data_IF_810458885145
#
_entry.id   IF_810458885145
#
_cell.length_a   1.000
_cell.length_b   1.000
_cell.length_c   1.000
_cell.angle_alpha   90.00
_cell.angle_beta   90.00
_cell.angle_gamma   90.00
#
_symmetry.space_group_name_H-M   'P 1'
#
loop_
_entity.id
_entity.type
_entity.pdbx_description
1 polymer ?
#
# COMPACT_ATOMS: atom_id res chain seq x y z
N UNK A 1 21.37 50.27 -28.26
CA UNK A 1 20.42 49.34 -28.10
C UNK A 1 20.97 48.36 -27.90
N UNK A 2 21.51 47.65 -26.89
CA UNK A 2 22.15 46.95 -26.07
C UNK A 2 20.55 46.35 -25.14
N UNK A 3 20.19 45.50 -25.78
CA UNK A 3 18.96 44.72 -24.87
C UNK A 3 19.93 42.86 -23.79
N UNK A 4 20.10 43.93 -22.57
CA UNK A 4 20.44 42.26 -21.76
C UNK A 4 18.93 41.56 -21.21
N UNK A 5 19.28 40.43 -21.85
CA UNK A 5 18.22 38.97 -21.44
C UNK A 5 18.51 38.88 -20.16
N UNK A 6 17.73 39.48 -18.70
CA UNK A 6 18.12 38.76 -17.86
C UNK A 6 17.42 37.48 -17.62
N UNK A 7 18.28 36.22 -17.92
CA UNK A 7 17.52 34.98 -17.82
C UNK A 7 17.39 34.50 -16.09
N UNK A 8 15.97 35.04 -15.31
CA UNK A 8 15.39 34.22 -14.29
C UNK A 8 15.37 32.84 -14.12
N UNK A 9 16.71 32.09 -13.94
CA UNK A 9 16.59 30.49 -12.99
C UNK A 9 15.59 30.77 -12.06
N UNK A 10 13.68 30.15 -12.57
CA UNK A 10 13.12 29.66 -11.74
C UNK A 10 13.89 28.59 -10.96
N UNK A 11 14.28 28.08 -9.83
CA UNK A 11 14.64 27.34 -9.21
C UNK A 11 13.52 26.96 -8.27
N UNK A 12 12.92 26.06 -8.46
CA UNK A 12 11.94 25.40 -7.59
C UNK A 12 12.10 25.48 -6.14
N UNK A 13 11.94 26.27 -5.69
CA UNK A 13 11.99 26.29 -3.74
C UNK A 13 10.88 25.97 -3.17
N UNK A 14 10.13 25.31 -3.42
CA UNK A 14 8.94 24.57 -3.16
C UNK A 14 8.89 23.34 -2.99
N UNK A 15 9.80 22.06 -3.23
CA UNK A 15 9.96 20.33 -3.21
C UNK A 15 10.06 20.34 -1.32
N UNK A 16 11.58 21.10 -0.80
CA UNK A 16 12.11 20.75 0.43
C UNK A 16 11.48 20.76 1.21
N UNK A 17 10.44 21.91 1.31
CA UNK A 17 9.47 22.45 2.47
C UNK A 17 8.27 21.54 2.59
N UNK A 18 8.21 20.84 1.49
CA UNK A 18 6.34 19.87 1.88
C UNK A 18 7.41 18.79 1.78
N UNK A 19 8.13 17.84 1.85
CA UNK A 19 9.02 16.57 2.25
C UNK A 19 9.12 16.40 3.81
N UNK A 20 9.85 17.99 4.05
CA UNK A 20 10.10 17.95 5.64
C UNK A 20 9.15 18.36 6.75
N UNK A 21 7.71 18.35 5.78
CA UNK A 21 6.84 18.45 7.01
C UNK A 21 5.92 17.79 6.93
N UNK A 22 6.28 16.18 6.12
CA UNK A 22 5.90 14.85 6.55
C UNK A 22 6.97 13.74 6.84
N UNK A 23 8.38 14.27 7.17
CA UNK A 23 9.71 13.34 7.62
C UNK A 23 9.79 13.63 8.63
N UNK A 24 10.22 14.75 8.93
CA UNK A 24 10.45 15.10 10.57
C UNK A 24 9.24 14.50 11.79
N UNK A 25 7.88 14.67 11.15
CA UNK A 25 6.87 14.36 12.19
C UNK A 25 6.84 12.60 12.30
N UNK A 26 7.41 11.68 11.35
CA UNK A 26 6.99 10.45 11.08
C UNK A 26 8.82 10.03 11.85
N UNK A 27 9.86 10.54 11.60
CA UNK A 27 11.26 10.12 11.91
C UNK A 27 10.68 10.78 13.67
N UNK A 28 9.93 11.68 14.36
CA UNK A 28 10.14 12.24 15.31
C UNK A 28 9.23 10.74 16.20
N UNK A 29 7.92 10.40 15.53
CA UNK A 29 7.01 9.23 16.22
C UNK A 29 7.53 8.01 16.31
N UNK A 30 8.24 7.81 15.38
CA UNK A 30 9.26 6.32 15.13
C UNK A 30 10.33 6.14 16.36
N UNK A 31 11.12 7.58 16.60
CA UNK A 31 11.88 8.06 17.90
C UNK A 31 11.20 7.43 19.13
N UNK A 32 9.80 8.48 19.16
CA UNK A 32 9.32 8.46 20.98
C UNK A 32 8.95 6.65 20.66
N UNK A 33 8.56 6.11 19.85
CA UNK A 33 8.53 4.22 20.14
C UNK A 33 9.49 3.31 20.23
N UNK A 34 10.72 3.76 19.53
CA UNK A 34 11.74 3.22 19.89
C UNK A 34 12.05 3.32 21.55
N UNK A 35 12.26 5.01 21.85
CA UNK A 35 12.73 5.22 23.08
C UNK A 35 11.55 5.01 24.38
N UNK A 36 10.54 4.28 23.87
CA UNK A 36 9.79 3.61 24.82
C UNK A 36 10.27 2.31 24.59
N UNK A 37 10.91 1.52 24.19
CA UNK A 37 11.26 0.13 24.46
C UNK A 37 12.16 -0.23 25.06
N UNK A 38 12.07 -1.41 26.11
CA UNK A 38 13.75 -2.56 26.76
C UNK A 38 14.30 -3.00 25.61
N UNK A 39 15.59 -3.11 26.08
CA UNK A 39 17.23 -3.10 25.59
C UNK A 39 16.61 -4.73 24.91
N UNK A 40 15.54 -5.62 25.44
CA UNK A 40 15.21 -7.02 24.64
C UNK A 40 14.59 -6.58 23.15
N UNK A 41 13.22 -5.80 23.68
CA UNK A 41 12.48 -5.21 22.67
C UNK A 41 13.03 -4.61 21.51
N UNK A 42 14.12 -3.50 22.12
CA UNK A 42 14.88 -3.11 20.94
C UNK A 42 15.41 -3.71 20.16
N UNK A 43 16.17 -4.69 20.57
CA UNK A 43 17.03 -5.67 20.22
C UNK A 43 16.41 -6.30 18.76
N UNK A 44 14.71 -6.58 18.87
CA UNK A 44 14.42 -7.23 18.31
C UNK A 44 13.28 -6.39 17.25
N UNK A 45 12.93 -5.29 17.36
CA UNK A 45 12.40 -4.23 16.73
C UNK A 45 13.59 -3.68 15.79
N UNK A 46 14.70 -3.36 15.51
CA UNK A 46 16.18 -2.83 15.03
C UNK A 46 16.57 -3.46 14.27
N UNK A 47 16.77 -2.90 13.10
CA UNK A 47 17.38 -3.80 11.91
C UNK A 47 18.25 -2.90 10.93
N UNK A 48 19.38 -3.01 10.88
CA UNK A 48 19.95 -2.21 10.05
C UNK A 48 19.44 -2.18 8.57
N UNK A 49 19.64 -1.13 7.68
CA UNK A 49 18.88 -0.83 6.60
C UNK A 49 19.48 -1.42 5.88
N UNK A 50 20.67 -1.69 5.61
CA UNK A 50 21.36 -2.71 4.35
C UNK A 50 20.64 -4.07 4.91
N UNK A 51 19.56 -4.58 5.42
CA UNK A 51 19.68 -6.15 5.64
C UNK A 51 18.50 -6.33 4.95
N UNK A 52 19.10 -7.06 4.00
CA UNK A 52 17.65 -8.06 2.81
C UNK A 52 16.69 -8.52 3.92
N UNK A 53 16.12 -8.51 4.69
CA UNK A 53 14.99 -8.24 5.57
C UNK A 53 13.99 -7.29 5.78
N UNK A 54 14.06 -6.19 4.77
CA UNK A 54 13.75 -5.10 3.95
C UNK A 54 12.87 -5.91 3.43
N UNK A 55 13.18 -6.48 2.47
CA UNK A 55 12.03 -7.43 1.19
C UNK A 55 11.70 -8.93 1.73
N UNK A 56 11.83 -9.09 3.10
CA UNK A 56 11.19 -9.85 3.61
C UNK A 56 9.58 -9.97 4.20
N UNK A 57 8.72 -9.54 3.38
CA UNK A 57 7.90 -9.15 3.09
C UNK A 57 6.62 -10.12 3.00
N UNK A 58 4.97 -10.44 3.70
CA UNK A 58 4.46 -11.57 3.32
C UNK A 58 3.11 -10.74 4.03
N UNK A 59 1.90 -11.00 3.26
CA UNK A 59 0.42 -11.27 4.11
C UNK A 59 -0.29 -12.36 4.98
N UNK A 60 0.72 -13.89 4.72
CA UNK A 60 0.01 -14.94 5.28
C UNK A 60 0.60 -15.24 6.69
N UNK A 61 -0.07 -15.84 7.52
CA UNK A 61 0.63 -16.58 8.70
C UNK A 61 2.19 -17.54 8.61
N UNK A 62 3.11 -16.45 9.10
CA UNK A 62 4.03 -17.26 9.32
C UNK A 62 4.98 -16.33 10.40
N UNK A 63 6.20 -17.18 10.98
CA UNK A 63 6.91 -16.20 11.55
C UNK A 63 7.39 -14.81 11.21
N UNK A 64 7.77 -13.81 11.84
CA UNK A 64 7.85 -12.22 11.59
C UNK A 64 8.63 -11.76 11.93
N UNK A 65 9.70 -11.12 11.66
CA UNK A 65 10.75 -10.09 11.91
C UNK A 65 10.27 -8.86 13.00
N UNK A 66 10.42 -8.27 13.80
CA UNK A 66 9.93 -7.17 14.54
C UNK A 66 9.33 -7.65 15.83
N UNK A 67 9.04 -6.31 16.75
CA UNK A 67 8.00 -6.93 17.75
C UNK A 67 6.63 -7.21 17.55
N UNK A 68 6.39 -7.77 18.23
CA UNK A 68 4.56 -7.79 18.27
C UNK A 68 4.31 -7.09 18.86
N UNK A 69 2.51 -6.83 18.56
CA UNK A 69 1.93 -6.34 19.94
C UNK A 69 1.92 -6.69 20.92
N UNK A 70 1.36 -7.92 20.94
CA UNK A 70 1.42 -8.78 21.79
C UNK A 70 2.36 -9.17 22.96
N UNK A 71 3.64 -8.31 22.38
CA UNK A 71 4.69 -8.55 23.70
C UNK A 71 5.18 -6.94 24.12
N UNK A 72 4.10 -5.73 23.67
CA UNK A 72 4.40 -4.35 24.31
C UNK A 72 3.55 -4.19 25.11
N UNK A 73 3.58 -3.05 25.88
CA UNK A 73 2.96 -2.46 27.18
C UNK A 73 1.60 -1.64 26.78
N UNK A 74 0.94 -1.39 27.22
CA UNK A 74 -0.24 -0.06 26.83
C UNK A 74 0.44 0.77 26.22
N UNK A 75 1.01 1.80 26.85
CA UNK A 75 2.13 2.70 26.22
C UNK A 75 2.88 2.55 24.41
N UNK A 76 3.27 1.66 25.06
CA UNK A 76 4.29 1.08 23.48
C UNK A 76 3.30 0.61 22.44
N UNK A 77 2.21 0.10 23.10
CA UNK A 77 1.50 -0.11 21.60
C UNK A 77 0.51 0.95 21.63
N UNK A 78 0.43 2.26 22.66
CA UNK A 78 -0.08 3.72 21.91
C UNK A 78 0.94 3.83 21.01
N UNK A 79 2.20 4.54 21.15
CA UNK A 79 3.17 4.68 20.41
C UNK A 79 3.24 4.07 19.13
N UNK A 80 3.21 2.72 19.04
CA UNK A 80 3.23 2.18 17.52
C UNK A 80 1.90 2.60 16.98
N UNK A 81 1.10 2.57 17.54
CA UNK A 81 -0.38 3.31 16.53
C UNK A 81 -0.47 4.92 15.87
N UNK A 82 0.65 5.16 17.27
CA UNK A 82 0.79 6.73 16.32
C UNK A 82 1.67 6.54 14.81
N UNK A 83 2.42 5.65 15.27
CA UNK A 83 3.35 5.25 14.10
C UNK A 83 2.36 5.06 12.52
N UNK A 84 1.36 4.34 12.79
CA UNK A 84 0.10 3.94 12.04
C UNK A 84 -0.52 5.78 11.84
N UNK A 85 -0.83 6.29 12.44
CA UNK A 85 -1.67 7.45 12.02
C UNK A 85 -0.66 8.77 10.95
N UNK A 86 0.70 8.69 11.58
CA UNK A 86 1.47 9.24 10.95
C UNK A 86 2.12 8.66 9.35
N UNK A 87 1.59 7.43 8.71
CA UNK A 87 1.68 7.19 7.70
C UNK A 87 0.83 6.71 7.37
N UNK A 88 -0.97 6.70 7.40
CA UNK A 88 -2.41 6.46 6.92
C UNK A 88 -2.60 7.95 6.78
N UNK A 89 -3.91 7.88 5.97
CA UNK A 89 -4.37 8.93 5.57
C UNK A 89 -5.64 8.38 6.48
N UNK A 90 -6.08 8.99 7.30
CA UNK A 90 -7.96 8.88 7.62
C UNK A 90 -8.57 7.38 6.99
N UNK A 91 -9.01 7.53 5.96
CA UNK A 91 -9.28 6.30 4.95
C UNK A 91 -8.38 5.42 5.11
N UNK A 92 -7.23 5.20 4.83
CA UNK A 92 -6.12 4.11 5.15
C UNK A 92 -6.05 3.41 6.26
N UNK A 93 -5.91 4.52 7.16
CA UNK A 93 -6.40 4.08 8.89
C UNK A 93 -7.13 3.76 9.58
N UNK A 94 -8.25 4.33 8.99
CA UNK A 94 -9.88 3.13 8.64
C UNK A 94 -10.22 1.89 7.94
N UNK A 95 -8.99 1.64 7.31
CA UNK A 95 -9.01 0.48 6.34
C UNK A 95 -8.30 -0.88 7.33
N UNK A 96 -6.83 -0.35 7.48
CA UNK A 96 -6.19 -0.85 8.47
C UNK A 96 -7.12 -1.71 9.88
N UNK A 97 -7.46 -0.68 10.64
CA UNK A 97 -8.30 -0.72 12.17
C UNK A 97 -9.33 -2.10 11.27
N UNK A 98 -9.86 -1.76 10.45
CA UNK A 98 -11.09 -2.87 9.71
C UNK A 98 -10.59 -4.29 9.57
N UNK A 99 -9.40 -4.32 8.98
CA UNK A 99 -8.89 -5.42 8.54
C UNK A 99 -8.32 -6.12 9.42
N UNK A 100 -7.23 -5.38 10.88
CA UNK A 100 -7.07 -5.85 12.07
C UNK A 100 -8.48 -6.67 13.20
N UNK A 101 -9.89 -5.73 12.86
CA UNK A 101 -10.66 -5.82 13.30
C UNK A 101 -11.44 -7.41 12.48
N UNK A 102 -11.47 -7.83 11.47
CA UNK A 102 -12.04 -8.91 10.52
C UNK A 102 -11.33 -10.10 11.27
N UNK A 103 -9.80 -9.68 11.22
CA UNK A 103 -9.16 -10.81 11.90
C UNK A 103 -9.05 -11.15 13.58
N UNK A 104 -10.19 -10.10 14.81
CA UNK A 104 -10.63 -10.36 15.49
C UNK A 104 -11.97 -11.49 15.52
N UNK A 105 -12.52 -11.00 14.33
CA UNK A 105 -13.93 -12.29 14.36
C UNK A 105 -13.22 -13.61 13.96
N UNK A 106 -12.21 -13.59 13.28
CA UNK A 106 -12.19 -14.83 13.16
C UNK A 106 -11.40 -15.68 14.36
N UNK A 107 -10.76 -14.89 15.05
CA UNK A 107 -9.87 -15.03 16.40
C UNK A 107 -10.90 -15.94 17.56
N UNK A 108 -12.48 -15.18 17.44
CA UNK A 108 -13.64 -15.60 18.56
C UNK A 108 -14.03 -16.91 17.55
N UNK A 109 -14.37 -16.76 16.63
CA UNK A 109 -15.22 -17.65 15.64
C UNK A 109 -14.70 -18.89 15.40
N UNK A 110 -13.21 -18.77 15.42
CA UNK A 110 -12.18 -19.96 14.46
C UNK A 110 -11.95 -21.29 15.29
N UNK A 111 -11.93 -21.08 16.24
CA UNK A 111 -11.24 -21.66 17.57
C UNK A 111 -9.67 -21.35 17.56
N UNK A 112 -8.95 -21.23 16.48
CA UNK A 112 -7.35 -20.81 15.92
C UNK A 112 -6.88 -19.69 16.46
N UNK A 113 -7.36 -19.49 17.83
CA UNK A 113 -6.54 -17.95 18.73
C UNK A 113 -5.06 -18.05 18.54
N UNK A 114 -4.42 -19.01 18.29
CA UNK A 114 -3.19 -18.59 17.87
C UNK A 114 -2.55 -17.98 16.96
N UNK A 115 -3.13 -18.24 15.99
CA UNK A 115 -3.42 -18.21 14.60
C UNK A 115 -3.69 -17.09 13.88
N UNK A 116 -4.87 -16.56 14.36
CA UNK A 116 -5.78 -15.46 13.92
C UNK A 116 -5.68 -14.19 15.32
N UNK A 117 -4.70 -14.22 15.99
CA UNK A 117 -4.60 -13.22 17.28
C UNK A 117 -4.42 -11.48 16.59
N UNK A 118 -5.46 -10.58 17.15
CA UNK A 118 -5.33 -9.81 16.60
C UNK A 118 -4.03 -8.82 17.23
N UNK A 119 -3.44 -9.22 18.05
CA UNK A 119 -2.07 -8.99 18.42
C UNK A 119 -0.29 -9.24 17.92
N UNK A 120 -1.08 -10.26 17.05
CA UNK A 120 0.36 -10.80 15.97
C UNK A 120 0.29 -9.30 14.78
N UNK A 121 0.46 -8.52 15.02
CA UNK A 121 0.82 -6.92 13.78
C UNK A 121 2.19 -7.02 14.78
N UNK A 122 2.98 -6.51 13.75
CA UNK A 122 4.86 -6.37 14.08
C UNK A 122 5.01 -5.04 13.73
N UNK A 123 5.82 -4.84 14.26
CA UNK A 123 6.62 -3.48 13.40
C UNK A 123 8.42 -3.54 13.71
N UNK A 124 9.04 -3.14 12.67
CA UNK A 124 10.19 -3.54 12.45
C UNK A 124 10.77 -2.11 11.68
N UNK A 125 11.82 -1.62 12.44
CA UNK A 125 12.32 -0.66 12.05
C UNK A 125 13.64 -1.06 11.33
N UNK A 126 13.99 0.06 10.20
CA UNK A 126 15.12 -0.22 9.39
C UNK A 126 16.46 1.11 9.56
N UNK A 127 17.36 0.66 10.05
CA UNK A 127 18.17 1.95 10.18
C UNK A 127 17.79 2.92 11.43
N UNK A 128 18.12 4.24 11.49
CA UNK A 128 17.84 5.05 12.62
C UNK A 128 16.96 6.15 11.96
N UNK A 129 15.81 6.15 12.56
CA UNK A 129 15.16 7.49 12.22
C UNK A 129 15.79 8.38 12.03
N UNK A 130 15.57 9.44 10.88
CA UNK A 130 16.40 10.68 10.24
C UNK A 130 15.85 11.17 9.68
N UNK A 131 16.13 12.83 9.57
CA UNK A 131 15.46 13.72 8.37
C UNK A 131 16.48 13.67 7.46
N UNK A 132 17.33 13.29 7.23
CA UNK A 132 18.52 12.93 6.51
C UNK A 132 19.09 12.28 6.02
N UNK A 133 18.80 10.72 6.97
CA UNK A 133 19.29 9.65 6.24
C UNK A 133 18.37 8.82 5.70
N UNK A 134 18.63 8.01 5.09
CA UNK A 134 17.40 6.28 4.66
C UNK A 134 17.46 5.77 6.01
N UNK A 135 15.98 5.32 6.32
CA UNK A 135 15.60 4.47 7.19
C UNK A 135 14.09 3.56 6.51
N UNK A 136 13.59 3.33 7.37
CA UNK A 136 12.36 2.53 6.98
C UNK A 136 11.21 2.36 7.77
N UNK A 137 10.46 1.79 8.01
CA UNK A 137 9.24 0.53 9.01
C UNK A 137 8.24 -0.18 8.18
N UNK A 138 8.65 -1.34 8.66
CA UNK A 138 7.83 -2.14 8.04
C UNK A 138 6.74 -2.41 9.11
N UNK A 139 5.02 -2.43 8.82
CA UNK A 139 4.26 -3.13 9.96
C UNK A 139 3.55 -4.39 9.12
N UNK A 140 3.65 -5.30 9.53
CA UNK A 140 3.17 -6.64 9.05
C UNK A 140 2.29 -7.41 10.31
N UNK A 141 1.07 -8.31 9.83
CA UNK A 141 0.34 -8.97 10.35
C UNK A 141 -0.27 -9.79 9.42
N UNK A 142 -1.51 -10.71 9.85
CA UNK A 142 -2.42 -11.53 8.78
C UNK A 142 -2.95 -10.16 8.24
N UNK A 143 -2.92 -10.52 6.26
CA UNK A 143 -3.66 -9.80 6.09
C UNK A 143 -3.27 -7.97 5.51
N UNK A 144 -1.79 -8.05 6.42
CA UNK A 144 -1.75 -6.47 6.63
C UNK A 144 -0.05 -6.66 6.43
N UNK A 145 0.59 -5.80 5.20
CA UNK A 145 1.83 -5.66 5.17
C UNK A 145 2.38 -4.40 4.39
N UNK A 146 2.27 -3.14 5.23
CA UNK A 146 3.04 -1.85 4.69
C UNK A 146 4.75 -1.94 4.85
N UNK A 147 5.25 -1.52 3.80
CA UNK A 147 6.42 -1.12 3.55
C UNK A 147 7.09 0.37 3.58
N UNK A 148 7.38 0.95 4.65
CA UNK A 148 7.65 2.37 3.98
C UNK A 148 9.25 2.33 4.12
N UNK A 149 9.73 2.95 3.11
CA UNK A 149 10.99 3.50 3.16
C UNK A 149 11.08 5.34 2.67
N UNK A 150 11.72 6.04 3.92
CA UNK A 150 12.46 7.11 3.72
C UNK A 150 13.66 7.30 3.24
N UNK A 151 14.35 7.64 1.76
CA UNK A 151 15.33 7.50 1.02
C UNK A 151 15.67 9.10 1.36
N UNK A 152 17.48 9.00 2.02
CA UNK A 152 18.07 10.13 2.22
C UNK A 152 17.36 11.66 3.44
N UNK A 153 16.03 11.34 3.83
CA UNK A 153 15.06 11.98 4.20
C UNK A 153 14.96 12.97 3.60
N UNK A 154 14.08 13.02 1.90
CA UNK A 154 13.87 13.65 1.26
C UNK A 154 12.49 12.87 0.28
N UNK A 155 12.66 11.82 0.16
CA UNK A 155 12.03 10.91 -0.94
C UNK A 155 11.33 9.47 0.11
N UNK A 156 10.05 9.59 0.11
CA UNK A 156 8.74 8.46 0.81
C UNK A 156 8.44 8.02 0.06
N UNK A 157 8.50 6.02 0.37
CA UNK A 157 7.84 4.96 -0.62
C UNK A 157 6.93 4.32 0.41
N UNK A 158 6.12 4.22 -0.10
CA UNK A 158 5.39 2.75 0.97
C UNK A 158 4.94 1.53 0.36
N UNK A 159 5.74 1.05 -0.78
CA UNK A 159 5.30 0.14 -1.79
C UNK A 159 6.18 -1.01 -1.43
N UNK A 160 6.01 -2.12 -1.20
CA UNK A 160 4.92 -2.77 -1.82
C UNK A 160 3.82 -2.46 -0.59
N UNK A 161 2.52 -2.39 -0.74
CA UNK A 161 1.21 -1.92 0.06
C UNK A 161 0.03 -2.92 0.12
N UNK A 162 0.20 -3.89 0.88
CA UNK A 162 -0.80 -5.10 0.87
C UNK A 162 -2.10 -4.73 1.65
N UNK A 163 -3.52 -5.08 1.81
CA UNK A 163 -4.24 -4.95 2.46
C UNK A 163 -5.29 -5.93 2.59
N UNK A 164 -5.37 -6.59 2.95
CA UNK A 164 -6.73 -7.83 2.56
C UNK A 164 -7.38 -7.59 3.98
N UNK A 165 -8.61 -8.55 3.70
CA UNK A 165 -9.97 -8.91 4.70
C UNK A 165 -10.31 -9.88 4.38
N UNK A 166 -10.25 -10.74 5.90
CA UNK A 166 -11.01 -12.08 6.07
C UNK A 166 -11.60 -12.15 7.33
N UNK A 167 -12.89 -12.41 7.39
CA UNK A 167 -14.07 -11.92 6.06
C UNK A 167 -13.91 -10.60 5.59
N UNK A 168 -14.44 -10.15 4.18
CA UNK A 168 -14.33 -9.21 3.74
C UNK A 168 -15.78 -8.55 4.05
N UNK A 169 -16.72 -9.31 4.90
CA UNK A 169 -17.47 -8.57 5.02
C UNK A 169 -17.76 -8.89 6.28
N UNK A 170 -18.07 -8.35 7.83
CA UNK A 170 -18.42 -9.10 8.71
C UNK A 170 -19.54 -7.89 9.88
N UNK A 171 -19.73 -8.39 10.76
CA UNK A 171 -20.69 -7.57 12.20
C UNK A 171 -19.79 -7.97 13.60
N UNK A 172 -19.27 -6.92 14.31
CA UNK A 172 -18.59 -7.42 15.09
C UNK A 172 -18.40 -6.26 16.19
N UNK A 173 -19.53 -6.79 17.53
CA UNK A 173 -19.88 -5.95 18.45
C UNK A 173 -20.73 -4.90 18.04
N UNK A 174 -20.53 -4.23 16.88
CA UNK A 174 -21.43 -3.29 16.09
C UNK A 174 -22.79 -3.75 15.95
N UNK A 175 -23.66 -2.99 15.01
CA UNK A 175 -24.87 -3.42 14.70
C UNK A 175 -24.89 -3.21 13.13
N UNK A 176 -23.79 -2.48 12.90
CA UNK A 176 -23.58 -2.16 11.28
C UNK A 176 -22.69 -3.30 10.49
N UNK A 177 -22.75 -3.76 9.61
CA UNK A 177 -21.21 -4.23 8.94
C UNK A 177 -20.58 -3.74 8.59
N UNK A 178 -19.09 -4.02 8.65
CA UNK A 178 -18.03 -3.63 7.96
C UNK A 178 -17.51 -4.14 6.96
N UNK A 179 -16.80 -3.65 5.87
CA UNK A 179 -16.28 -3.98 4.30
C UNK A 179 -15.10 -3.13 4.42
N UNK A 180 -14.05 -3.76 5.18
CA UNK A 180 -12.86 -2.96 4.94
C UNK A 180 -12.01 -2.43 4.12
N UNK A 181 -12.73 -3.37 2.75
CA UNK A 181 -11.84 -3.05 1.53
C UNK A 181 -13.08 -2.87 0.30
N UNK A 182 -14.26 -2.03 1.00
CA UNK A 182 -15.43 -1.57 -0.17
C UNK A 182 -15.16 -0.81 -0.86
N UNK A 183 -14.35 0.44 -0.96
CA UNK A 183 -14.06 1.27 -2.00
C UNK A 183 -13.11 0.10 -2.92
N UNK A 184 -12.15 -0.55 -2.75
CA UNK A 184 -11.84 -1.26 -3.79
C UNK A 184 -12.15 -2.08 -4.55
N UNK A 185 -13.00 -2.74 -4.35
CA UNK A 185 -14.42 -3.63 -4.92
C UNK A 185 -15.58 -2.68 -5.75
N UNK A 186 -16.22 -1.53 -5.01
CA UNK A 186 -17.03 -0.59 -5.71
C UNK A 186 -16.73 0.23 -6.84
N UNK A 187 -15.66 0.61 -6.46
CA UNK A 187 -15.32 1.76 -7.43
C UNK A 187 -14.67 1.03 -8.74
N UNK A 188 -14.48 -0.67 -8.93
CA UNK A 188 -13.94 -1.29 -10.22
C UNK A 188 -14.95 -1.39 -10.79
N UNK A 189 -16.10 -2.09 -9.68
CA UNK A 189 -17.48 -2.72 -10.07
C UNK A 189 -17.94 -1.31 -10.86
N UNK A 190 -17.85 -0.14 -10.60
CA UNK A 190 -18.34 1.22 -11.13
C UNK A 190 -17.94 0.72 -12.49
N UNK A 191 -16.47 0.85 -12.72
CA UNK A 191 -15.53 1.12 -13.59
C UNK A 191 -16.48 0.19 -14.94
N UNK A 192 -16.28 -1.18 -14.32
CA UNK A 192 -16.72 -1.85 -15.91
C UNK A 192 -18.40 -2.07 -15.70
N UNK A 193 -19.02 -1.61 -15.49
CA UNK A 193 -20.43 -1.25 -15.41
C UNK A 193 -20.48 -0.24 -16.81
N UNK A 194 -19.60 1.05 -16.53
CA UNK A 194 -19.33 1.77 -17.37
C UNK A 194 -19.47 1.37 -18.91
N UNK A 195 -18.70 0.17 -19.26
CA UNK A 195 -18.14 -0.34 -20.14
C UNK A 195 -18.74 -0.84 -21.64
N UNK A 196 -19.03 -0.28 -22.51
CA UNK A 196 -19.60 -0.86 -23.81
C UNK A 196 -19.18 -2.48 -23.91
N UNK A 197 -19.95 -2.73 -24.81
CA UNK A 197 -19.75 -4.34 -25.21
C UNK A 197 -17.94 -4.97 -26.14
N UNK A 198 -17.78 -3.82 -26.93
CA UNK A 198 -16.31 -3.90 -27.27
C UNK A 198 -15.24 -3.60 -26.13
N UNK A 199 -15.68 -2.89 -25.31
CA UNK A 199 -14.71 -2.40 -24.03
C UNK A 199 -14.58 -3.63 -23.30
N UNK A 200 -15.94 -3.84 -22.96
CA UNK A 200 -15.90 -5.38 -21.82
C UNK A 200 -15.38 -6.65 -22.20
N UNK A 201 -15.09 -6.64 -23.75
CA UNK A 201 -14.48 -7.88 -24.29
C UNK A 201 -12.67 -7.91 -23.86
N UNK A 202 -12.59 -7.08 -24.16
CA UNK A 202 -11.33 -6.46 -24.01
C UNK A 202 -10.95 -6.15 -22.74
N UNK A 203 -11.67 -6.04 -21.60
CA UNK A 203 -11.16 -5.77 -20.13
C UNK A 203 -11.51 -6.97 -19.78
N UNK A 204 -12.60 -7.91 -19.78
CA UNK A 204 -12.76 -9.41 -19.06
C UNK A 204 -11.89 -9.97 -20.05
N UNK A 205 -11.04 -10.97 -19.31
CA UNK A 205 -10.28 -12.38 -19.86
C UNK A 205 -10.73 -13.28 -19.82
N UNK A 206 -11.66 -13.70 -18.72
CA UNK A 206 -11.67 -14.61 -18.19
C UNK A 206 -13.43 -14.51 -17.79
N UNK A 207 -14.20 -15.69 -17.93
CA UNK A 207 -15.45 -16.09 -16.64
C UNK A 207 -14.96 -16.73 -15.16
N UNK A 208 -14.28 -17.18 -15.47
CA UNK A 208 -13.42 -17.81 -14.11
C UNK A 208 -12.66 -16.40 -13.16
N UNK A 209 -12.49 -16.33 -12.27
CA UNK A 209 -11.89 -15.44 -11.49
C UNK A 209 -10.78 -16.01 -11.30
N UNK A 210 -9.79 -15.09 -11.57
CA UNK A 210 -8.23 -15.64 -10.72
C UNK A 210 -8.17 -15.89 -9.28
N UNK A 211 -7.82 -16.66 -8.60
CA UNK A 211 -8.20 -16.85 -7.28
C UNK A 211 -7.36 -16.22 -6.08
N UNK A 212 -6.36 -15.68 -6.81
CA UNK A 212 -5.36 -14.98 -5.55
C UNK A 212 -4.54 -13.67 -6.18
N UNK A 213 -3.88 -12.55 -6.18
CA UNK A 213 -2.98 -11.76 -6.38
C UNK A 213 -1.93 -12.88 -6.95
N UNK A 214 -2.03 -12.14 -8.61
CA UNK A 214 -1.02 -13.10 -8.97
C UNK A 214 0.58 -12.84 -8.23
N UNK A 215 1.21 -11.51 -7.76
CA UNK A 215 2.62 -11.24 -7.64
C UNK A 215 2.66 -11.42 -6.14
N UNK A 216 1.46 -12.07 -5.17
CA UNK A 216 1.60 -12.77 -3.97
C UNK A 216 2.68 -11.74 -2.48
N UNK A 217 3.37 -12.63 -2.42
CA UNK A 217 4.64 -11.83 -1.61
C UNK A 217 6.08 -11.73 -2.68
N UNK A 218 6.04 -11.65 -3.77
CA UNK A 218 6.70 -11.77 -4.25
C UNK A 218 8.13 -10.16 -3.74
N UNK A 219 9.10 -10.59 -4.39
CA UNK A 219 10.02 -8.79 -3.63
C UNK A 219 10.52 -8.08 -4.36
N UNK A 220 10.42 -8.20 -5.63
CA UNK A 220 10.26 -7.91 -7.08
C UNK A 220 9.41 -8.27 -8.37
N UNK A 221 8.67 -7.10 -8.47
CA UNK A 221 7.73 -7.48 -9.52
C UNK A 221 8.28 -6.79 -10.93
N UNK A 222 7.89 -7.55 -11.76
CA UNK A 222 8.19 -6.43 -13.40
C UNK A 222 6.32 -5.83 -13.97
N UNK A 223 6.48 -5.63 -14.81
CA UNK A 223 5.35 -5.49 -15.54
C UNK A 223 4.29 -6.58 -16.18
N UNK A 224 3.30 -7.36 -16.48
CA UNK A 224 2.94 -8.30 -16.69
C UNK A 224 2.49 -7.86 -18.92
N UNK A 225 2.42 -8.57 -19.03
CA UNK A 225 2.52 -8.77 -20.98
C UNK A 225 1.02 -7.89 -20.77
N UNK A 226 0.96 -7.01 -21.66
CA UNK A 226 -0.12 -5.64 -21.65
C UNK A 226 -1.91 -6.70 -21.88
N UNK A 227 -2.84 -6.64 -21.32
CA UNK A 227 -3.55 -7.55 -21.39
C UNK A 227 -5.23 -6.33 -20.45
N UNK A 228 -6.07 -6.72 -21.17
CA UNK A 228 -7.00 -5.58 -20.83
C UNK A 228 -7.43 -4.57 -21.43
N UNK A 229 -8.23 -3.67 -21.09
CA UNK A 229 -8.75 -2.11 -21.68
C UNK A 229 -7.80 -1.79 -21.32
N UNK A 230 -7.23 -0.81 -22.86
CA UNK A 230 -6.33 0.31 -22.26
C UNK A 230 -7.26 1.84 -22.05
N UNK A 231 -6.64 2.58 -21.40
CA UNK A 231 -7.20 3.79 -20.81
C UNK A 231 -7.15 4.34 -22.25
N UNK A 232 -6.65 4.63 -23.03
CA UNK A 232 -6.53 5.50 -24.73
C UNK A 232 -7.56 5.02 -25.30
N UNK A 233 -8.53 3.89 -25.05
CA UNK A 233 -9.59 3.08 -25.72
C UNK A 233 -10.99 3.77 -24.79
N UNK A 234 -10.67 3.77 -23.31
CA UNK A 234 -12.00 5.00 -22.71
C UNK A 234 -12.65 5.33 -22.85
N UNK A 235 -13.40 6.41 -22.86
CA UNK A 235 -14.38 7.50 -22.90
C UNK A 235 -13.08 8.19 -21.88
N UNK A 236 -13.83 9.50 -21.88
CA UNK A 236 -13.33 10.84 -20.26
C UNK A 236 -13.94 10.42 -19.08
N UNK A 237 -15.32 10.12 -19.08
CA UNK A 237 -15.52 9.70 -17.66
C UNK A 237 -14.83 8.18 -17.24
N UNK A 238 -15.17 7.47 -17.70
CA UNK A 238 -14.26 5.83 -17.61
C UNK A 238 -12.78 6.36 -17.24
N UNK A 239 -11.66 7.41 -17.76
CA UNK A 239 -10.78 7.59 -17.83
C UNK A 239 -10.66 8.14 -16.20
N UNK A 240 -11.73 8.89 -16.02
CA UNK A 240 -11.63 9.74 -14.44
C UNK A 240 -12.40 8.50 -13.32
N UNK A 241 -13.68 7.51 -13.57
CA UNK A 241 -13.36 6.67 -12.64
C UNK A 241 -12.23 5.56 -12.51
N UNK A 242 -11.59 5.31 -13.71
CA UNK A 242 -9.93 4.52 -13.54
C UNK A 242 -9.24 5.35 -12.75
N UNK A 243 -9.31 6.45 -12.78
CA UNK A 243 -8.12 8.02 -12.09
C UNK A 243 -8.95 7.31 -10.16
N UNK A 244 -10.23 7.90 -10.29
CA UNK A 244 -10.90 7.59 -9.02
C UNK A 244 -10.31 6.07 -8.44
N UNK A 245 -10.11 5.05 -9.07
CA UNK A 245 -9.89 3.70 -9.08
C UNK A 245 -8.49 3.56 -8.20
N UNK A 246 -7.49 3.92 -9.07
CA UNK A 246 -6.17 4.20 -8.46
C UNK A 246 -5.88 4.87 -7.16
N UNK A 247 -6.76 6.12 -7.16
CA UNK A 247 -6.71 6.95 -6.16
C UNK A 247 -7.09 6.45 -4.82
N UNK A 248 -8.29 5.46 -5.10
CA UNK A 248 -8.57 4.36 -3.26
C UNK A 248 -6.79 3.82 -3.24
N UNK A 249 -5.99 3.40 -3.90
CA UNK A 249 -4.54 3.09 -3.31
C UNK A 249 -3.85 3.58 -2.75
N UNK A 250 -3.30 5.05 -3.71
CA UNK A 250 -2.44 5.80 -3.09
C UNK A 250 -2.92 6.94 -1.90
N UNK A 251 -4.47 7.29 -1.71
CA UNK A 251 -4.64 7.80 -0.87
C UNK A 251 -5.08 7.06 0.16
N UNK A 252 -4.72 5.63 0.53
CA UNK A 252 -4.30 5.07 1.76
C UNK A 252 -3.63 5.71 2.65
N UNK A 253 -2.14 6.50 2.23
CA UNK A 253 -1.13 7.83 2.74
C UNK A 253 -1.57 9.14 2.91
N UNK A 254 -0.91 9.60 3.86
CA UNK A 254 -0.85 11.05 3.71
C UNK A 254 -0.85 11.64 2.43
N UNK A 255 -1.30 12.72 2.07
CA UNK A 255 -1.76 13.42 0.54
C UNK A 255 -0.17 14.10 -0.48
N UNK A 256 0.17 14.18 0.84
CA UNK A 256 1.61 14.82 0.18
C UNK A 256 2.19 13.04 -0.46
N UNK A 257 2.54 11.93 -0.09
CA UNK A 257 2.72 10.66 -0.58
C UNK A 257 1.96 10.38 -1.92
N UNK A 258 0.73 10.42 -1.76
CA UNK A 258 -0.53 10.24 -2.55
C UNK A 258 -0.59 10.89 -3.57
N UNK A 259 -0.42 12.10 -3.63
CA UNK A 259 -0.02 13.40 -4.71
C UNK A 259 1.41 13.25 -5.13
N UNK A 260 2.29 12.64 -4.90
CA UNK A 260 3.82 12.20 -5.42
C UNK A 260 3.36 10.87 -6.64
N UNK A 261 3.10 9.92 -5.75
CA UNK A 261 2.74 9.07 -6.22
C UNK A 261 1.48 9.19 -7.33
N UNK A 262 0.63 9.57 -7.17
CA UNK A 262 -0.16 10.11 -9.18
C UNK A 262 0.52 11.07 -9.79
N UNK A 263 1.66 12.10 -9.08
CA UNK A 263 1.99 13.03 -9.93
C UNK A 263 2.99 11.84 -11.21
N UNK A 264 4.05 11.04 -10.42
CA UNK A 264 4.92 9.64 -10.90
C UNK A 264 3.58 8.68 -12.17
N UNK A 265 2.13 8.58 -11.45
CA UNK A 265 1.43 7.85 -12.54
C UNK A 265 1.21 8.45 -14.14
N UNK A 266 0.97 9.84 -13.74
CA UNK A 266 0.81 10.77 -14.72
C UNK A 266 1.66 11.04 -15.55
N UNK A 267 2.84 11.48 -15.06
CA UNK A 267 4.19 11.41 -15.85
C UNK A 267 4.52 10.23 -16.85
N UNK A 268 3.87 8.88 -16.62
CA UNK A 268 4.63 8.31 -16.67
C UNK A 268 3.64 7.76 -18.20
N UNK A 269 2.39 8.74 -18.13
CA UNK A 269 1.58 8.42 -19.82
C UNK A 269 0.10 7.71 -19.06
N UNK A 270 -1.01 8.27 -18.62
CA UNK A 270 -2.46 7.64 -18.13
C UNK A 270 -2.59 6.79 -19.29
N UNK A 271 -3.34 7.27 -20.25
CA UNK A 271 -3.36 6.63 -21.71
C UNK A 271 -2.71 5.22 -21.52
N UNK A 272 -1.50 4.72 -21.23
CA UNK A 272 -0.99 3.48 -21.31
C UNK A 272 -1.51 2.57 -20.03
N UNK A 273 -2.46 3.28 -19.22
CA UNK A 273 -2.57 2.04 -18.32
C UNK A 273 -3.75 1.53 -18.81
N UNK A 274 -3.77 0.04 -18.56
CA UNK A 274 -4.69 -1.50 -18.57
C UNK A 274 -5.34 -1.31 -17.24
N UNK A 275 -6.50 -1.86 -17.42
CA UNK A 275 -7.45 -2.36 -16.78
C UNK A 275 -8.04 -3.69 -16.92
N UNK A 276 -7.56 -4.77 -16.40
CA UNK A 276 -8.11 -6.37 -16.62
C UNK A 276 -9.02 -6.48 -15.54
N UNK A 277 -10.15 -7.49 -15.87
CA UNK A 277 -10.79 -8.58 -15.18
C UNK A 277 -11.08 -9.63 -15.15
N UNK A 278 -11.80 -10.55 -14.11
CA UNK A 278 -11.85 -11.77 -14.65
C UNK A 278 -12.66 -12.09 -13.40
N UNK A 279 -13.80 -12.72 -13.49
CA UNK A 279 -14.79 -13.51 -12.65
C UNK A 279 -16.63 -12.49 -12.95
N UNK A 280 -16.79 -12.69 -11.72
CA UNK A 280 -18.57 -11.92 -11.49
C UNK A 280 -17.83 -10.96 -11.22
N UNK A 281 -19.39 -9.96 -11.87
CA UNK A 281 -19.24 -8.19 -12.22
C UNK A 281 -20.63 -7.76 -11.19
N UNK A 282 -20.54 -9.15 -10.49
CA UNK A 282 -21.27 -8.81 -8.97
C UNK A 282 -20.57 -8.95 -7.60
N UNK A 283 -21.05 -7.46 -6.80
CA UNK A 283 -19.88 -7.11 -5.56
C UNK A 283 -19.80 -8.53 -4.25
N UNK A 284 -20.97 -9.07 -4.11
CA UNK A 284 -20.77 -10.25 -3.27
C UNK A 284 -20.26 -12.26 -3.98
N UNK A 285 -19.93 -11.65 -5.00
CA UNK A 285 -19.36 -13.00 -6.08
C UNK A 285 -17.67 -12.98 -6.62
N UNK A 286 -17.14 -14.23 -6.80
CA UNK A 286 -15.74 -13.75 -6.69
C UNK A 286 -15.88 -12.98 -7.77
N UNK A 287 -14.76 -12.26 -8.22
CA UNK A 287 -13.96 -11.56 -8.84
C UNK A 287 -12.31 -11.03 -8.85
N UNK A 288 -11.49 -10.41 -9.78
CA UNK A 288 -10.63 -10.24 -10.11
C UNK A 288 -10.29 -9.22 -10.48
N UNK A 289 -9.53 -8.23 -10.26
CA UNK A 289 -9.20 -7.51 -11.25
C UNK A 289 -7.82 -6.65 -11.14
N UNK A 290 -6.76 -6.10 -12.29
CA UNK A 290 -5.65 -5.62 -12.52
C UNK A 290 -5.67 -4.45 -12.91
N UNK A 291 -5.12 -3.46 -12.14
CA UNK A 291 -4.91 -2.47 -13.16
C UNK A 291 -3.15 -1.88 -13.09
N UNK A 292 -2.73 -1.73 -14.34
CA UNK A 292 -1.24 -1.61 -14.69
C UNK A 292 -0.82 -0.54 -15.44
N UNK A 293 -0.12 -0.04 -14.76
CA UNK A 293 0.49 1.57 -15.92
C UNK A 293 2.43 0.93 -16.19
N UNK A 294 2.71 1.92 -16.79
CA UNK A 294 4.10 1.39 -17.20
C UNK A 294 5.14 1.65 -15.74
N UNK A 295 4.64 1.78 -14.92
CA UNK A 295 5.94 2.04 -13.86
C UNK A 295 4.86 1.33 -12.61
N UNK A 296 3.81 1.12 -12.17
CA UNK A 296 2.97 0.95 -11.05
C UNK A 296 1.92 -0.90 -11.50
N UNK A 297 1.29 -1.22 -10.57
CA UNK A 297 0.62 -2.56 -10.51
C UNK A 297 -0.55 -2.68 -9.68
N UNK A 298 -1.46 -2.69 -9.56
CA UNK A 298 -2.53 -2.52 -8.44
C UNK A 298 -3.35 -4.04 -8.99
N UNK A 299 -3.57 -4.62 -7.88
CA UNK A 299 -4.21 -6.06 -7.69
C UNK A 299 -5.53 -6.17 -7.00
N UNK A 300 -6.63 -6.58 -7.20
CA UNK A 300 -7.55 -7.18 -5.83
C UNK A 300 -8.03 -8.10 -6.00
N UNK A 301 -8.44 -9.66 -5.53
CA UNK A 301 -8.60 -10.66 -6.01
C UNK A 301 -10.03 -11.04 -4.53
N UNK A 302 -11.20 -11.27 -4.97
CA UNK A 302 -11.96 -11.54 -4.11
C UNK A 302 -12.76 -12.58 -4.14
N UNK A 303 -12.14 -13.81 -3.92
CA UNK A 303 -12.35 -15.11 -4.17
C UNK A 303 -12.01 -16.18 -3.45
N UNK A 304 -11.65 -16.51 -2.85
CA UNK A 304 -11.80 -17.43 -1.59
C UNK A 304 -13.16 -16.75 -0.54
N UNK A 305 -13.26 -18.01 -0.14
CA UNK A 305 -14.82 -18.16 1.01
C UNK A 305 -15.96 -17.36 0.07
N UNK A 306 -16.08 -18.00 -1.04
CA UNK A 306 -17.38 -17.59 -1.74
C UNK A 306 -17.32 -15.54 -2.29
N UNK A 307 -15.99 -15.21 -2.47
CA UNK A 307 -15.92 -13.94 -2.33
C UNK A 307 -15.97 -13.11 -1.07
N UNK A 308 -15.94 -13.55 -0.13
CA UNK A 308 -16.05 -13.25 0.82
C UNK A 308 -14.43 -13.12 1.81
N UNK A 309 -13.49 -12.99 1.25
CA UNK A 309 -11.94 -13.02 1.44
C UNK A 309 -10.96 -12.52 0.55
N UNK A 310 -11.35 -11.27 0.57
CA UNK A 310 -10.56 -10.26 -0.23
C UNK A 310 -9.30 -9.89 0.16
N UNK A 311 -8.01 -9.62 -1.48
CA UNK A 311 -6.70 -9.21 -1.02
C UNK A 311 -6.50 -8.23 -2.42
N UNK A 312 -5.93 -7.16 -1.75
CA UNK A 312 -5.43 -5.97 -2.47
C UNK A 312 -4.19 -5.54 -2.24
N UNK A 313 -3.19 -5.78 -3.30
CA UNK A 313 -1.65 -4.88 -3.62
C UNK A 313 -1.61 -4.09 -4.22
N UNK A 314 -0.69 -2.95 -3.88
CA UNK A 314 0.10 -1.79 -4.85
C UNK A 314 1.45 -2.03 -4.83
N UNK A 315 1.98 -2.37 -5.96
CA UNK A 315 3.21 -2.53 -6.27
C UNK A 315 4.23 -1.49 -7.09
N UNK A 316 4.94 -0.81 -7.03
CA UNK A 316 5.89 0.29 -7.94
C UNK A 316 6.76 -0.62 -8.17
N UNK A 317 6.79 -0.75 -9.48
CA UNK A 317 8.06 -1.96 -10.22
C UNK A 317 9.47 -1.52 -10.07
N UNK A 318 9.84 -0.19 -9.61
CA UNK A 318 11.51 0.68 -9.76
C UNK A 318 11.75 0.70 -7.91
N UNK A 319 10.23 1.52 -7.30
CA UNK A 319 10.16 1.98 -5.87
C UNK A 319 10.06 1.03 -4.73
N UNK A 320 9.22 -0.04 -4.95
CA UNK A 320 9.05 -1.31 -4.03
C UNK A 320 10.97 -0.96 -3.12
N UNK A 321 10.62 -0.92 -1.91
CA UNK A 321 11.11 -0.76 -1.05
C UNK A 321 12.22 0.41 -1.40
N UNK A 322 11.70 1.61 -2.06
CA UNK A 322 12.79 2.46 -2.55
C UNK A 322 14.10 2.25 -3.39
N UNK A 323 13.60 0.79 -3.91
CA UNK A 323 14.61 0.78 -4.58
C UNK A 323 15.49 1.16 -5.78
N UNK A 324 15.25 2.17 -6.78
CA UNK A 324 15.88 2.87 -7.94
C UNK A 324 15.66 3.95 -7.04
N UNK A 325 15.72 4.91 -6.17
CA UNK A 325 15.62 5.78 -5.68
C UNK A 325 17.00 5.77 -4.59
N UNK A 326 17.58 4.29 -4.08
CA UNK A 326 18.89 4.00 -3.56
C UNK A 326 19.42 3.75 -4.34
N UNK A 327 19.33 3.14 -4.69
CA UNK A 327 20.71 3.33 -6.27
C UNK A 327 21.46 4.20 -6.97
N UNK A 328 20.07 5.50 -7.55
CA UNK A 328 20.61 6.81 -7.37
C UNK A 328 21.52 7.22 -6.67
N UNK A 329 20.77 6.78 -5.19
CA UNK A 329 21.73 7.72 -3.79
C UNK A 329 23.56 7.02 -4.23
N UNK A 330 23.44 5.80 -4.22
CA UNK A 330 24.53 5.21 -4.37
C UNK A 330 25.43 5.32 -5.66
N UNK A 331 24.59 5.86 -6.55
CA UNK A 331 25.49 6.62 -7.95
C UNK A 331 25.64 7.74 -8.38
N UNK A 332 24.99 8.45 -7.52
CA UNK A 332 25.19 10.05 -7.10
C UNK A 332 26.48 9.93 -6.25
N UNK A 333 26.84 8.89 -4.77
CA UNK A 333 27.73 9.33 -3.71
C UNK A 333 28.62 8.69 -4.07
N UNK A 334 29.15 8.38 -5.15
CA UNK A 334 30.63 7.18 -5.59
C UNK A 334 30.99 7.64 -7.13
#
# INVERSE_FOLDING_TARGET
>A
YQLLLILALYLPATTHAHESDLIEPMAAAVTAYLDSLDGAQLKQTRVPFTSQQRSDWHYVPKQRKGLPWAAMTPEQKHLSKQVFVIVFSESGHDKAKGVIGAEHVLWERSGRSKYRNPENYFITVFGEPSTTKSWGVAIEGHHLSINLTVVDGHEVFVTPSFMGSNPDRYTHNESMQKRPLAAEADQALKLIAMLNTEQLSKAKISEDPIREIITRGDRKVAAFAPSGLLAAEMTREQVDQLRVLILEYVARYKTLIADDDMGKIDAAGFEKITFTWAGSKEQSKPMYYRVQGPTFLLEYANVQNEGNHSHSVWRDFENDFGYDALKRHIEESH
#
